data_IF_267878484725
#
_entry.id   IF_267878484725
#
_cell.length_a   1.000
_cell.length_b   1.000
_cell.length_c   1.000
_cell.angle_alpha   90.00
_cell.angle_beta   90.00
_cell.angle_gamma   90.00
#
_symmetry.space_group_name_H-M   'P 1'
#
loop_
_entity.id
_entity.type
_entity.pdbx_description
1 polymer ?
#
# COMPACT_ATOMS: atom_id res chain seq x y z
N UNK A 1 -21.03 29.45 -37.48
CA UNK A 1 -21.13 27.80 -36.54
C UNK A 1 -20.86 27.10 -36.86
N UNK A 2 -19.83 26.75 -37.55
CA UNK A 2 -18.79 26.07 -37.06
C UNK A 2 -17.54 26.46 -36.89
N UNK A 3 -17.31 27.48 -36.43
CA UNK A 3 -16.39 28.49 -35.50
C UNK A 3 -16.55 28.59 -33.83
N UNK A 4 -17.71 29.07 -33.44
CA UNK A 4 -18.50 29.03 -32.60
C UNK A 4 -18.95 27.55 -32.11
N UNK A 5 -19.20 26.44 -32.83
CA UNK A 5 -18.88 24.92 -32.02
C UNK A 5 -17.40 24.42 -31.75
N UNK A 6 -16.38 24.80 -32.40
CA UNK A 6 -15.32 24.59 -32.18
C UNK A 6 -14.68 25.38 -30.65
N UNK A 7 -15.10 26.69 -30.42
CA UNK A 7 -15.28 27.52 -29.56
C UNK A 7 -15.75 26.21 -28.20
N UNK A 8 -17.17 26.38 -28.42
CA UNK A 8 -17.96 25.24 -27.67
C UNK A 8 -17.48 24.36 -26.81
N UNK A 9 -16.40 23.62 -28.02
CA UNK A 9 -15.69 22.27 -27.59
C UNK A 9 -14.84 22.43 -26.62
N UNK A 10 -14.25 23.69 -26.79
CA UNK A 10 -13.07 23.76 -26.01
C UNK A 10 -13.60 24.48 -24.74
N UNK A 11 -14.22 25.10 -24.12
CA UNK A 11 -14.82 25.69 -23.63
C UNK A 11 -15.30 24.33 -22.55
N UNK A 12 -16.25 23.22 -23.54
CA UNK A 12 -16.15 22.28 -22.81
C UNK A 12 -15.32 21.08 -22.33
N UNK A 13 -14.25 21.20 -23.22
CA UNK A 13 -12.75 20.55 -22.34
C UNK A 13 -11.96 21.06 -21.46
N UNK A 14 -12.26 22.30 -21.40
CA UNK A 14 -11.37 23.43 -20.08
C UNK A 14 -12.22 23.33 -18.79
N UNK A 15 -13.52 22.53 -18.72
CA UNK A 15 -14.27 22.23 -18.52
C UNK A 15 -14.70 21.17 -17.87
N UNK A 16 -14.02 20.30 -18.53
CA UNK A 16 -13.99 19.01 -17.26
C UNK A 16 -13.15 18.57 -16.06
N UNK A 17 -13.85 17.96 -14.81
CA UNK A 17 -13.00 18.33 -13.95
C UNK A 17 -12.07 17.59 -14.42
N UNK A 18 -10.76 18.35 -14.12
CA UNK A 18 -9.14 17.65 -13.52
C UNK A 18 -9.57 16.89 -12.49
N UNK A 19 -10.09 15.95 -12.05
CA UNK A 19 -10.29 15.06 -11.10
C UNK A 19 -8.94 14.43 -10.57
N UNK A 20 -8.91 15.24 -9.39
CA UNK A 20 -7.67 14.70 -8.64
C UNK A 20 -6.34 14.89 -9.24
N UNK A 21 -6.18 15.97 -9.73
CA UNK A 21 -4.36 16.45 -9.29
C UNK A 21 -3.92 16.00 -8.49
N UNK A 22 -3.69 14.67 -8.11
CA UNK A 22 -3.11 14.18 -6.72
C UNK A 22 -1.66 15.20 -6.88
N UNK A 23 -1.39 16.24 -5.49
CA UNK A 23 -0.06 16.73 -5.66
C UNK A 23 0.89 15.42 -5.54
N UNK A 24 1.83 15.98 -6.97
CA UNK A 24 2.78 15.12 -6.54
C UNK A 24 3.92 15.19 -5.80
N UNK A 25 3.83 13.86 -4.75
CA UNK A 25 4.71 14.48 -3.28
C UNK A 25 6.09 13.70 -3.49
N UNK A 26 6.79 14.56 -3.28
CA UNK A 26 8.50 14.41 -3.34
C UNK A 26 8.77 12.79 -2.84
N UNK A 27 8.36 12.84 -1.44
CA UNK A 27 7.91 11.87 -0.53
C UNK A 27 6.82 10.43 -0.26
N UNK A 28 6.66 10.84 -2.11
CA UNK A 28 5.42 9.63 -2.04
C UNK A 28 6.63 8.09 -2.11
N UNK A 29 5.66 7.32 -1.25
CA UNK A 29 6.48 5.79 -1.36
C UNK A 29 8.03 5.67 -0.64
N UNK A 30 8.48 6.97 -0.25
CA UNK A 30 9.67 7.02 0.60
C UNK A 30 9.66 6.47 1.85
N UNK A 31 9.94 5.41 2.55
CA UNK A 31 9.56 4.58 3.42
C UNK A 31 10.47 5.00 4.67
N UNK A 32 11.98 5.89 4.41
CA UNK A 32 12.98 6.15 5.31
C UNK A 32 13.10 7.42 5.88
N UNK A 33 11.62 8.21 5.53
CA UNK A 33 11.49 9.01 6.28
C UNK A 33 10.89 9.15 7.76
N UNK A 34 10.36 8.04 8.00
CA UNK A 34 9.91 7.58 9.40
C UNK A 34 11.11 7.48 10.26
N UNK A 35 12.10 7.27 10.00
CA UNK A 35 13.32 6.46 10.69
C UNK A 35 14.33 7.05 10.69
N UNK A 36 14.70 7.72 9.65
CA UNK A 36 15.65 8.08 9.50
C UNK A 36 16.99 7.12 8.53
N UNK A 37 16.77 6.04 8.63
CA UNK A 37 17.77 4.95 7.00
C UNK A 37 17.24 4.64 5.99
N UNK A 38 17.90 6.02 5.43
CA UNK A 38 17.50 5.71 4.08
C UNK A 38 18.70 4.76 3.69
N UNK A 39 18.17 3.81 2.29
CA UNK A 39 18.78 3.08 1.51
C UNK A 39 18.99 3.94 -0.04
N UNK A 40 20.29 3.37 -0.81
CA UNK A 40 20.48 3.71 -2.14
C UNK A 40 19.02 3.92 -2.98
N UNK A 41 18.31 3.15 -2.62
CA UNK A 41 17.12 2.71 -3.17
C UNK A 41 15.72 3.89 -2.97
N UNK A 42 15.58 4.07 -1.91
CA UNK A 42 15.10 5.46 -1.32
C UNK A 42 15.04 6.94 -2.10
N UNK A 43 17.01 7.35 -2.48
CA UNK A 43 17.08 8.51 -2.80
C UNK A 43 16.64 8.34 -4.32
N UNK A 44 16.87 7.01 -5.05
CA UNK A 44 16.41 7.08 -6.33
C UNK A 44 14.85 7.13 -5.98
N UNK A 45 14.06 6.42 -5.39
CA UNK A 45 12.44 7.06 -5.33
C UNK A 45 11.88 8.25 -5.54
N UNK A 46 13.18 9.51 -4.65
CA UNK A 46 13.17 10.53 -4.44
C UNK A 46 13.67 11.15 -5.77
N UNK A 47 14.52 10.73 -6.58
CA UNK A 47 14.72 11.67 -7.80
C UNK A 47 13.75 10.96 -8.88
N UNK A 48 13.37 10.26 -9.11
CA UNK A 48 12.02 9.63 -9.82
C UNK A 48 11.17 10.50 -9.63
N UNK A 49 10.38 10.73 -8.27
CA UNK A 49 9.53 11.94 -8.06
C UNK A 49 9.47 13.16 -8.36
N UNK A 50 10.64 13.82 -8.20
CA UNK A 50 10.74 15.17 -8.73
C UNK A 50 11.22 15.18 -10.33
N UNK A 51 11.68 14.42 -11.11
CA UNK A 51 11.94 14.23 -11.94
C UNK A 51 10.43 14.01 -13.13
N UNK A 52 9.29 13.28 -12.26
CA UNK A 52 7.72 13.31 -12.85
C UNK A 52 7.45 14.80 -12.18
N UNK A 53 7.77 15.34 -11.14
CA UNK A 53 6.75 16.87 -10.71
C UNK A 53 7.53 17.84 -12.05
N UNK A 54 9.18 17.80 -12.15
CA UNK A 54 9.38 18.72 -13.48
C UNK A 54 8.71 18.37 -14.55
N UNK A 55 8.60 16.65 -15.12
CA UNK A 55 7.75 16.59 -16.23
C UNK A 55 6.08 17.39 -16.45
N UNK A 56 5.69 16.93 -15.08
CA UNK A 56 4.18 17.35 -15.04
C UNK A 56 4.12 19.09 -15.31
N UNK A 57 4.93 20.06 -14.50
CA UNK A 57 5.07 21.06 -14.29
C UNK A 57 5.47 21.89 -15.98
N UNK A 58 6.50 21.19 -16.66
CA UNK A 58 6.51 21.44 -17.81
C UNK A 58 5.68 21.17 -19.11
N UNK A 59 4.74 20.12 -18.58
CA UNK A 59 3.61 20.38 -19.78
C UNK A 59 2.79 20.51 -19.36
N UNK A 60 2.21 21.42 -18.07
CA UNK A 60 1.03 22.34 -17.99
C UNK A 60 1.69 23.40 -18.75
N UNK A 61 2.93 23.86 -18.79
CA UNK A 61 2.89 24.95 -19.45
C UNK A 61 3.52 24.99 -21.18
N UNK A 62 3.80 23.37 -21.80
CA UNK A 62 3.58 23.75 -22.97
C UNK A 62 1.80 23.37 -23.17
N UNK A 63 1.13 23.26 -22.27
CA UNK A 63 -0.30 23.71 -22.90
C UNK A 63 -0.98 24.91 -22.75
N UNK A 64 -0.18 25.30 -21.58
CA UNK A 64 -0.77 26.76 -21.68
C UNK A 64 0.23 27.72 -22.97
N UNK A 65 0.84 27.38 -23.35
CA UNK A 65 1.84 27.70 -24.66
C UNK A 65 0.84 27.61 -26.00
N UNK A 66 0.28 26.34 -25.93
CA UNK A 66 -0.70 25.99 -26.89
C UNK A 66 -1.94 26.55 -27.01
N UNK A 67 -2.37 26.83 -26.27
CA UNK A 67 -3.78 27.44 -25.84
C UNK A 67 -3.42 28.68 -25.93
N UNK A 68 -2.33 29.54 -25.61
CA UNK A 68 -1.98 30.72 -25.81
C UNK A 68 -2.33 30.99 -27.41
N UNK A 69 -0.93 30.72 -27.70
CA UNK A 69 -0.96 30.66 -29.33
C UNK A 69 -2.20 30.44 -30.33
N UNK A 70 -2.64 29.45 -29.66
CA UNK A 70 -3.79 29.28 -30.52
C UNK A 70 -5.30 30.14 -30.62
N UNK A 71 -5.10 31.15 -29.00
CA UNK A 71 -6.33 32.10 -28.99
C UNK A 71 -5.64 33.34 -30.02
N UNK A 72 -4.34 33.21 -30.05
CA UNK A 72 -4.05 34.17 -30.97
C UNK A 72 -4.13 34.25 -32.02
N UNK A 73 -4.28 33.23 -32.37
CA UNK A 73 -4.34 32.57 -34.17
C UNK A 73 -5.60 32.83 -34.54
N UNK A 74 -6.69 32.62 -33.63
CA UNK A 74 -8.14 32.69 -34.12
C UNK A 74 -8.51 34.46 -33.60
N UNK A 75 -7.84 35.39 -32.92
CA UNK A 75 -7.64 36.56 -32.96
C UNK A 75 -7.44 37.52 -33.88
N UNK A 76 -5.66 36.92 -34.88
CA UNK A 76 -5.71 37.49 -35.66
C UNK A 76 -5.75 36.60 -37.05
N UNK A 77 -6.75 36.24 -37.37
CA UNK A 77 -6.95 35.59 -38.52
C UNK A 77 -7.29 36.63 -39.66
N UNK A 78 -7.27 37.68 -39.32
CA UNK A 78 -6.88 38.43 -41.03
C UNK A 78 -5.56 39.13 -40.98
N UNK A 79 -4.64 38.67 -40.20
CA UNK A 79 -3.19 38.74 -40.64
C UNK A 79 -2.27 38.52 -40.76
N UNK A 80 -1.83 37.73 -42.31
CA UNK A 80 -1.37 36.51 -42.34
C UNK A 80 0.33 36.51 -41.78
N UNK A 81 0.98 37.56 -41.71
CA UNK A 81 2.53 37.22 -40.95
C UNK A 81 1.72 36.84 -39.30
N UNK A 82 1.20 37.44 -38.82
CA UNK A 82 1.13 36.58 -37.10
C UNK A 82 0.31 35.54 -37.17
N UNK A 83 -0.41 35.06 -38.21
CA UNK A 83 -1.15 33.60 -38.33
C UNK A 83 0.81 32.17 -38.59
N UNK A 84 0.92 33.03 -39.81
CA UNK A 84 2.34 32.57 -40.12
C UNK A 84 3.23 32.55 -38.54
N UNK A 85 3.47 33.40 -37.90
CA UNK A 85 4.67 33.43 -36.25
C UNK A 85 3.50 32.68 -35.30
N UNK A 86 2.28 32.86 -35.15
CA UNK A 86 1.51 31.67 -34.41
C UNK A 86 1.68 30.43 -34.86
N UNK A 87 1.34 29.68 -36.03
CA UNK A 87 1.88 28.66 -36.10
C UNK A 87 3.17 28.24 -36.15
N UNK A 88 4.06 29.17 -36.35
CA UNK A 88 5.92 28.51 -36.37
C UNK A 88 5.79 28.10 -34.79
N UNK A 89 5.51 29.08 -33.64
CA UNK A 89 5.87 29.13 -32.27
C UNK A 89 4.62 28.09 -31.58
N UNK A 90 3.41 27.35 -31.88
CA UNK A 90 2.42 26.24 -32.12
C UNK A 90 3.81 24.99 -32.31
N UNK A 91 4.20 25.07 -33.96
CA UNK A 91 5.68 24.08 -34.07
C UNK A 91 6.60 23.59 -32.98
N UNK A 92 7.12 24.77 -32.84
CA UNK A 92 8.08 24.59 -31.62
C UNK A 92 7.96 24.70 -30.45
N UNK A 93 6.69 24.43 -29.78
CA UNK A 93 6.25 24.36 -28.75
C UNK A 93 6.02 22.70 -28.76
N UNK A 94 5.53 21.79 -29.73
CA UNK A 94 5.57 20.78 -29.75
C UNK A 94 6.89 20.39 -30.02
N UNK A 95 7.68 20.63 -30.58
CA UNK A 95 9.27 19.97 -30.59
C UNK A 95 9.72 20.54 -29.59
N UNK A 96 9.74 21.05 -28.48
CA UNK A 96 9.68 21.07 -27.04
C UNK A 96 9.70 20.57 -26.01
N UNK A 97 7.84 20.00 -26.30
CA UNK A 97 7.26 18.82 -25.69
C UNK A 97 7.69 17.49 -25.98
N UNK A 98 8.33 17.43 -26.91
CA UNK A 98 8.68 15.98 -27.63
C UNK A 98 9.99 15.58 -27.11
N UNK A 99 10.79 16.84 -26.91
CA UNK A 99 12.13 17.02 -26.21
C UNK A 99 12.17 16.34 -24.88
N UNK A 100 11.11 16.94 -24.11
CA UNK A 100 10.87 17.11 -22.72
C UNK A 100 10.34 15.95 -22.31
N UNK A 101 9.33 14.90 -23.68
CA UNK A 101 8.99 13.86 -23.33
C UNK A 101 10.40 13.09 -23.36
N UNK A 102 10.86 12.79 -23.63
CA UNK A 102 12.20 11.90 -24.60
C UNK A 102 13.10 12.05 -22.84
N UNK A 103 13.49 13.24 -22.81
CA UNK A 103 14.16 13.79 -21.70
C UNK A 103 13.63 12.61 -20.33
N UNK A 104 12.70 13.20 -20.04
CA UNK A 104 12.08 12.39 -18.95
C UNK A 104 12.01 10.48 -19.34
N UNK A 105 12.23 10.64 -19.79
CA UNK A 105 11.92 8.92 -20.57
C UNK A 105 12.98 8.22 -20.05
N UNK A 106 14.14 8.90 -21.20
CA UNK A 106 15.54 8.54 -20.68
C UNK A 106 16.05 8.79 -19.29
N UNK A 107 15.29 9.62 -18.34
CA UNK A 107 16.37 9.60 -16.81
C UNK A 107 15.37 8.42 -16.03
N UNK A 108 13.88 8.50 -15.95
CA UNK A 108 13.25 7.33 -15.82
C UNK A 108 13.40 5.95 -15.86
N UNK A 109 13.85 5.71 -17.02
CA UNK A 109 14.92 4.01 -17.75
C UNK A 109 15.99 4.10 -17.04
N UNK A 110 16.83 5.18 -16.71
CA UNK A 110 18.33 4.90 -16.18
C UNK A 110 17.88 4.41 -14.93
N UNK A 111 16.80 5.50 -14.21
CA UNK A 111 16.79 5.11 -12.21
C UNK A 111 16.66 3.85 -12.40
N UNK A 112 15.19 3.29 -13.69
CA UNK A 112 14.27 1.16 -13.13
C UNK A 112 15.88 1.13 -13.29
N UNK A 113 16.59 0.90 -14.69
CA UNK A 113 17.60 0.25 -15.15
C UNK A 113 19.08 -0.26 -13.70
N UNK A 114 18.92 1.39 -13.04
CA UNK A 114 19.66 1.14 -11.58
C UNK A 114 18.84 0.48 -10.62
N UNK A 115 17.82 0.81 -10.18
CA UNK A 115 16.83 0.07 -9.11
C UNK A 115 17.03 -1.52 -9.40
N UNK A 116 17.00 -1.80 -10.44
CA UNK A 116 16.71 -3.52 -10.57
C UNK A 116 18.13 -4.14 -10.20
N UNK A 117 19.28 -3.82 -10.01
CA UNK A 117 20.50 -4.12 -9.99
C UNK A 117 20.56 -3.48 -8.31
N UNK A 118 19.82 -3.56 -7.60
CA UNK A 118 19.65 -3.30 -6.09
C UNK A 118 19.49 -4.46 -5.20
N UNK A 119 20.15 -4.58 -4.28
CA UNK A 119 19.18 -5.57 -3.83
C UNK A 119 18.01 -5.48 -2.75
N UNK A 120 17.02 -6.36 -3.00
CA UNK A 120 16.19 -5.48 -2.35
C UNK A 120 14.89 -5.51 -3.27
N UNK A 121 14.98 -4.88 -4.10
CA UNK A 121 14.26 -4.24 -5.75
C UNK A 121 13.08 -4.77 -6.36
N UNK A 122 12.08 -4.86 -5.73
CA UNK A 122 10.78 -5.51 -6.31
C UNK A 122 10.48 -5.00 -7.45
N UNK A 123 11.33 -4.94 -8.81
CA UNK A 123 10.92 -4.40 -9.88
C UNK A 123 10.62 -5.39 -10.59
N UNK A 124 9.52 -5.34 -11.30
CA UNK A 124 8.75 -5.98 -12.46
C UNK A 124 9.29 -5.24 -13.85
N UNK A 125 10.21 -5.12 -13.87
CA UNK A 125 10.98 -4.31 -15.25
C UNK A 125 10.01 -3.16 -16.00
N UNK A 126 10.47 -2.21 -16.76
CA UNK A 126 10.42 -1.07 -16.82
C UNK A 126 8.98 -0.97 -18.09
N UNK A 127 8.44 -2.54 -18.72
CA UNK A 127 7.70 -2.44 -19.48
C UNK A 127 6.59 -3.42 -18.82
N UNK A 128 6.51 -3.92 -17.86
CA UNK A 128 5.10 -4.29 -16.97
C UNK A 128 4.77 -3.21 -16.20
N UNK A 129 5.15 -2.17 -15.55
CA UNK A 129 4.52 -0.91 -13.82
C UNK A 129 4.03 0.06 -15.06
N UNK A 130 5.02 0.32 -16.29
CA UNK A 130 4.36 1.13 -17.31
C UNK A 130 5.84 2.67 -16.92
N UNK A 131 5.92 3.18 -17.48
CA UNK A 131 7.27 4.36 -17.84
C UNK A 131 6.81 5.37 -17.17
N UNK A 132 5.68 5.54 -16.28
CA UNK A 132 5.15 6.32 -14.88
C UNK A 132 5.23 5.92 -13.79
N UNK A 133 5.84 4.50 -13.43
CA UNK A 133 5.94 3.81 -11.85
C UNK A 133 7.24 3.85 -11.84
N UNK A 134 7.49 4.51 -10.62
CA UNK A 134 8.74 4.61 -10.05
C UNK A 134 9.25 3.25 -9.32
N UNK A 135 10.48 3.20 -9.05
CA UNK A 135 11.10 2.02 -8.25
C UNK A 135 10.36 1.63 -6.53
N UNK A 136 9.73 0.72 -6.11
CA UNK A 136 9.38 0.69 -5.30
C UNK A 136 10.64 -0.14 -4.12
N UNK A 137 11.09 0.83 -3.34
CA UNK A 137 12.22 0.38 -2.71
C UNK A 137 11.35 -0.20 -1.06
N UNK A 138 11.51 -1.46 -0.91
CA UNK A 138 11.25 -1.87 0.72
C UNK A 138 11.95 -0.69 1.30
N UNK A 139 11.25 -0.79 2.92
CA UNK A 139 11.99 0.20 3.88
C UNK A 139 13.03 -0.24 4.22
N UNK A 140 13.98 0.62 4.44
CA UNK A 140 15.66 0.10 4.46
C UNK A 140 15.78 -1.20 5.74
N UNK A 141 15.24 -1.88 6.52
CA UNK A 141 15.17 -2.74 6.76
C UNK A 141 15.53 -3.71 5.52
N UNK A 142 16.87 -4.31 5.62
CA UNK A 142 17.31 -5.40 4.45
C UNK A 142 15.76 -6.29 4.99
N UNK A 143 15.81 -7.33 3.99
CA UNK A 143 15.08 -8.50 4.04
C UNK A 143 16.81 -8.70 4.97
N UNK A 144 16.67 -9.03 5.99
CA UNK A 144 17.14 -10.49 6.68
C UNK A 144 16.53 -11.53 5.73
N UNK A 145 17.28 -11.67 4.50
CA UNK A 145 17.11 -13.28 4.31
C UNK A 145 17.40 -13.59 5.96
N UNK A 146 16.49 -13.71 6.28
CA UNK A 146 16.45 -14.86 7.41
C UNK A 146 16.62 -16.80 6.57
N UNK A 147 18.11 -17.10 6.18
CA UNK A 147 18.53 -17.70 6.28
C UNK A 147 17.39 -18.58 6.75
N UNK A 148 16.67 -19.18 6.42
CA UNK A 148 15.67 -20.71 7.07
C UNK A 148 16.85 -21.84 6.99
N UNK A 149 17.84 -21.24 7.79
CA UNK A 149 18.91 -22.61 7.83
C UNK A 149 18.08 -23.93 7.86
N UNK A 150 17.81 -24.54 6.97
CA UNK A 150 16.77 -25.73 7.33
C UNK A 150 15.05 -25.75 7.14
N UNK A 151 14.60 -26.30 6.18
CA UNK A 151 13.15 -27.04 6.10
C UNK A 151 12.94 -26.89 8.09
N UNK A 152 12.10 -26.25 8.62
CA UNK A 152 11.94 -26.35 10.05
C UNK A 152 10.33 -26.96 9.53
N UNK A 153 10.27 -28.41 9.54
CA UNK A 153 9.17 -29.23 9.73
C UNK A 153 8.05 -28.50 10.77
N UNK A 154 8.61 -27.84 11.65
CA UNK A 154 7.77 -27.27 12.87
C UNK A 154 7.80 -26.43 12.90
N UNK A 155 6.60 -24.65 12.82
CA UNK A 155 6.67 -23.51 12.24
C UNK A 155 7.61 -23.10 13.48
N UNK A 156 7.33 -21.36 13.76
CA UNK A 156 7.24 -20.99 15.01
C UNK A 156 6.00 -21.06 15.72
N UNK A 157 6.35 -20.46 17.22
CA UNK A 157 4.72 -20.84 17.85
C UNK A 157 5.55 -20.81 19.36
N UNK A 158 4.72 -19.89 21.05
CA UNK A 158 4.75 -19.91 21.91
C UNK A 158 4.51 -21.29 22.46
N UNK A 159 3.55 -21.98 22.09
CA UNK A 159 3.39 -23.29 22.55
C UNK A 159 4.05 -25.01 22.36
N UNK A 160 5.15 -24.46 21.27
CA UNK A 160 6.45 -24.84 21.20
C UNK A 160 7.64 -24.37 21.53
N UNK A 161 7.81 -23.28 22.10
CA UNK A 161 8.94 -22.52 22.73
C UNK A 161 9.57 -22.14 21.40
N UNK A 162 9.13 -21.61 20.45
CA UNK A 162 9.83 -21.54 19.06
C UNK A 162 9.92 -20.39 18.87
N UNK A 163 10.69 -19.18 19.00
CA UNK A 163 10.13 -17.64 19.05
C UNK A 163 9.93 -17.52 17.45
N UNK A 164 8.72 -16.58 17.24
CA UNK A 164 8.45 -16.27 15.84
C UNK A 164 9.72 -15.33 15.17
N UNK A 165 10.12 -14.80 16.23
CA UNK A 165 11.07 -13.61 15.94
C UNK A 165 10.31 -12.41 14.73
N UNK A 166 9.49 -11.88 15.25
CA UNK A 166 8.82 -11.12 14.09
C UNK A 166 8.92 -9.37 14.21
N UNK A 167 10.07 -9.29 14.79
CA UNK A 167 10.47 -7.66 14.92
C UNK A 167 12.08 -8.22 15.04
N UNK A 168 12.94 -6.91 14.09
CA UNK A 168 14.21 -6.33 14.49
C UNK A 168 13.93 -5.05 14.83
N UNK A 169 12.94 -4.46 15.31
CA UNK A 169 12.83 -3.04 15.85
C UNK A 169 12.18 -2.96 17.27
N UNK A 170 11.84 -3.89 18.17
CA UNK A 170 11.77 -4.27 19.76
C UNK A 170 12.39 -5.53 19.89
N UNK A 171 12.41 -6.09 20.80
CA UNK A 171 12.60 -7.21 21.74
C UNK A 171 11.49 -7.83 21.84
N UNK A 172 11.64 -8.40 20.46
CA UNK A 172 10.13 -9.61 20.71
C UNK A 172 9.12 -8.85 19.49
N UNK A 173 8.37 -9.94 19.87
CA UNK A 173 6.51 -9.63 19.30
C UNK A 173 5.88 -8.69 20.06
N UNK A 174 5.04 -7.46 19.29
CA UNK A 174 3.93 -6.80 19.78
C UNK A 174 3.04 -6.39 19.60
N UNK A 175 2.60 -7.30 18.44
CA UNK A 175 1.44 -6.82 17.84
C UNK A 175 1.28 -5.30 17.58
N UNK A 176 2.39 -5.13 16.55
CA UNK A 176 2.82 -3.54 15.86
C UNK A 176 2.37 -2.59 16.85
N UNK A 177 2.41 -2.57 18.50
CA UNK A 177 1.80 -1.87 19.33
C UNK A 177 0.37 -1.50 18.96
N UNK A 178 -0.28 -2.73 18.72
CA UNK A 178 -1.77 -2.23 18.98
C UNK A 178 -2.03 -2.35 20.30
N UNK A 179 -2.97 -1.81 20.89
CA UNK A 179 -3.80 -2.04 22.58
C UNK A 179 -4.30 -3.66 22.25
N UNK A 180 -4.21 -4.64 22.61
CA UNK A 180 -4.95 -5.79 23.03
C UNK A 180 -6.47 -5.95 23.87
N UNK A 181 -7.58 -6.81 23.07
CA UNK A 181 -8.74 -6.69 24.41
C UNK A 181 -8.23 -7.36 25.80
N UNK A 182 -9.00 -7.30 26.79
CA UNK A 182 -8.97 -8.01 27.87
C UNK A 182 -9.44 -9.19 27.52
N UNK A 183 -8.47 -10.33 27.96
CA UNK A 183 -9.07 -11.97 27.67
C UNK A 183 -7.40 -12.57 26.95
N UNK A 184 -7.19 -11.76 25.86
CA UNK A 184 -6.10 -12.33 24.57
C UNK A 184 -4.64 -12.53 25.83
N UNK A 185 -4.00 -13.91 25.82
CA UNK A 185 -2.87 -13.79 25.88
C UNK A 185 -2.12 -13.18 25.33
N UNK A 186 -0.84 -13.06 26.58
CA UNK A 186 0.13 -11.83 25.95
C UNK A 186 1.04 -12.89 24.94
N UNK A 187 1.32 -14.43 25.03
CA UNK A 187 1.67 -14.96 24.22
C UNK A 187 1.64 -15.04 22.98
N UNK A 188 0.03 -14.80 22.50
CA UNK A 188 -0.16 -14.58 21.40
C UNK A 188 0.37 -13.59 20.69
N UNK A 189 1.01 -12.56 20.83
CA UNK A 189 1.89 -11.69 20.12
C UNK A 189 2.88 -12.66 19.47
N UNK A 190 3.32 -13.13 20.62
CA UNK A 190 4.82 -13.95 20.19
C UNK A 190 4.61 -14.76 19.03
N UNK A 191 3.27 -15.10 19.16
CA UNK A 191 3.20 -15.81 17.53
C UNK A 191 3.06 -15.35 16.02
N UNK A 192 2.75 -14.30 16.48
CA UNK A 192 2.96 -13.04 15.35
C UNK A 192 3.78 -13.28 14.10
N UNK A 193 3.57 -13.41 12.90
CA UNK A 193 4.80 -13.88 11.88
C UNK A 193 5.51 -12.21 11.74
N UNK A 194 6.40 -12.58 10.73
CA UNK A 194 7.10 -10.72 11.02
C UNK A 194 6.32 -10.03 9.69
N UNK A 195 5.64 -10.95 9.05
CA UNK A 195 5.19 -9.67 7.58
C UNK A 195 3.39 -9.59 8.49
N UNK A 196 2.78 -10.34 9.55
CA UNK A 196 1.53 -9.71 10.35
C UNK A 196 2.45 -8.74 11.33
N UNK A 197 3.20 -8.36 11.99
CA UNK A 197 4.09 -7.80 12.29
C UNK A 197 3.99 -6.24 11.55
N UNK A 198 5.04 -6.39 10.38
CA UNK A 198 4.95 -5.10 9.71
C UNK A 198 3.40 -5.40 9.23
N UNK A 199 2.14 -5.55 9.07
CA UNK A 199 1.21 -5.17 8.82
C UNK A 199 0.86 -3.98 9.70
N UNK A 200 0.83 -4.67 10.74
CA UNK A 200 0.01 -4.33 12.22
C UNK A 200 0.67 -2.85 12.49
N UNK A 201 1.94 -2.57 12.27
CA UNK A 201 2.43 -1.06 12.35
C UNK A 201 2.02 -0.35 11.19
N UNK A 202 2.26 -0.54 9.96
CA UNK A 202 1.91 0.46 8.82
C UNK A 202 0.09 0.49 8.91
N UNK A 203 -0.73 -0.14 9.37
CA UNK A 203 -2.15 -0.18 9.83
C UNK A 203 -2.17 0.69 10.98
N UNK A 204 -1.61 0.52 12.21
CA UNK A 204 -1.43 1.61 13.08
C UNK A 204 -0.90 3.21 12.89
N UNK A 205 -0.48 3.26 11.83
CA UNK A 205 0.64 4.75 11.62
C UNK A 205 -0.83 5.22 11.11
N UNK A 206 -1.66 4.40 9.49
CA UNK A 206 -1.96 4.86 8.81
C UNK A 206 -3.76 5.42 9.17
N UNK A 207 -4.28 4.45 10.37
CA UNK A 207 -5.11 4.24 10.87
C UNK A 207 -5.32 6.25 12.17
N UNK A 208 -4.05 6.11 12.79
CA UNK A 208 -3.54 7.42 13.71
C UNK A 208 -3.82 8.71 12.44
N UNK A 209 -3.15 8.69 10.78
CA UNK A 209 -3.05 9.48 10.50
C UNK A 209 -4.52 10.26 9.53
N UNK A 210 -5.54 9.14 9.25
CA UNK A 210 -6.80 9.08 9.07
C UNK A 210 -7.67 9.85 10.23
N UNK A 211 -7.22 9.96 11.65
CA UNK A 211 -8.04 10.41 12.36
C UNK A 211 -9.18 9.36 13.07
N UNK A 212 -8.93 8.08 12.56
CA UNK A 212 -9.84 6.90 12.81
C UNK A 212 -9.65 6.07 14.03
N UNK A 213 -10.65 5.49 14.89
CA UNK A 213 -10.55 5.05 16.52
C UNK A 213 -9.61 3.83 15.95
N UNK A 214 -8.30 3.63 16.78
CA UNK A 214 -7.60 2.38 16.51
C UNK A 214 -8.41 1.62 17.74
N UNK A 215 -8.94 0.30 17.08
CA UNK A 215 -9.74 -0.59 17.42
C UNK A 215 -8.50 -1.78 17.88
N UNK A 216 -9.21 -2.47 19.55
CA UNK A 216 -7.91 -3.06 20.13
C UNK A 216 -8.11 -4.76 19.29
N UNK A 217 -7.09 -5.28 19.26
CA UNK A 217 -6.91 -6.74 18.77
C UNK A 217 -7.56 -7.76 19.76
N UNK A 218 -8.34 -9.06 19.23
CA UNK A 218 -8.74 -9.51 19.77
C UNK A 218 -8.28 -11.40 19.58
N UNK A 219 -7.77 -11.54 18.70
CA UNK A 219 -7.19 -12.46 18.31
C UNK A 219 -5.58 -12.35 17.20
N UNK A 220 -4.62 -13.04 17.65
CA UNK A 220 -3.73 -13.51 17.09
C UNK A 220 -3.67 -14.63 16.55
N UNK A 221 -2.99 -15.72 17.46
CA UNK A 221 -3.32 -17.36 17.65
C UNK A 221 -4.38 -17.74 18.46
N UNK A 222 -5.05 -18.71 18.23
CA UNK A 222 -5.60 -19.18 19.49
C UNK A 222 -5.04 -18.95 20.78
N UNK A 223 -5.99 -19.72 21.59
CA UNK A 223 -5.35 -19.69 23.46
C UNK A 223 -5.39 -21.30 23.46
N UNK A 224 -5.50 -22.61 22.31
CA UNK A 224 -4.77 -23.42 22.29
C UNK A 224 -3.49 -23.58 21.83
N UNK A 225 -3.15 -22.40 21.01
CA UNK A 225 -1.82 -22.21 20.58
C UNK A 225 -1.80 -22.45 19.30
N UNK A 226 -0.75 -21.52 18.77
CA UNK A 226 -0.77 -21.85 16.74
C UNK A 226 -0.48 -23.03 16.65
N UNK A 227 0.71 -23.84 17.01
CA UNK A 227 1.11 -25.06 16.26
C UNK A 227 0.05 -26.06 16.68
N UNK A 228 -0.48 -26.28 18.06
CA UNK A 228 -1.30 -27.33 18.08
C UNK A 228 -2.46 -27.17 16.89
N UNK A 229 -3.45 -26.06 16.81
CA UNK A 229 -4.33 -25.60 15.74
C UNK A 229 -4.05 -26.04 14.54
N UNK A 230 -2.47 -25.84 14.02
CA UNK A 230 -1.76 -26.15 12.85
C UNK A 230 -1.82 -27.41 12.45
N UNK A 231 -1.05 -27.76 13.82
CA UNK A 231 -1.15 -29.88 13.49
C UNK A 231 -1.78 -30.67 14.03
N UNK A 232 -2.23 -30.25 15.16
CA UNK A 232 -3.50 -31.00 16.00
C UNK A 232 -4.82 -30.40 15.64
N UNK A 233 -5.20 -30.06 14.87
CA UNK A 233 -6.64 -29.46 14.73
C UNK A 233 -7.94 -30.20 15.26
N UNK A 234 -8.64 -29.38 16.00
CA UNK A 234 -9.85 -29.65 17.00
C UNK A 234 -10.33 -28.34 17.03
N UNK A 235 -11.90 -28.12 15.90
CA UNK A 235 -12.25 -27.67 15.80
C UNK A 235 -13.43 -27.58 16.98
N UNK A 236 -13.52 -25.88 17.47
CA UNK A 236 -14.30 -25.66 19.12
C UNK A 236 -15.60 -25.86 18.58
N UNK A 237 -16.79 -26.60 19.55
CA UNK A 237 -17.68 -26.10 19.32
C UNK A 237 -18.40 -24.82 19.57
N UNK A 238 -19.25 -24.41 19.02
CA UNK A 238 -20.08 -22.97 18.73
C UNK A 238 -20.14 -22.54 20.38
N UNK A 239 -19.45 -21.96 20.96
CA UNK A 239 -19.56 -20.98 22.19
C UNK A 239 -18.60 -21.87 23.09
N UNK A 240 -17.98 -22.54 22.76
CA UNK A 240 -16.67 -22.75 23.84
C UNK A 240 -15.48 -21.46 24.07
N UNK A 241 -14.70 -21.20 24.91
CA UNK A 241 -13.85 -20.42 25.19
C UNK A 241 -12.34 -20.73 25.03
N UNK A 242 -12.23 -21.51 23.66
CA UNK A 242 -11.21 -21.72 22.53
C UNK A 242 -10.08 -23.00 23.34
N UNK A 243 -10.20 -23.64 24.56
CA UNK A 243 -9.36 -24.37 25.84
C UNK A 243 -9.63 -25.63 25.18
N UNK A 244 -8.37 -26.10 24.25
CA UNK A 244 -8.80 -27.56 24.25
C UNK A 244 -9.40 -27.58 22.61
N UNK A 245 -9.46 -26.66 21.75
CA UNK A 245 -10.47 -26.44 20.39
C UNK A 245 -9.79 -25.33 19.86
N UNK A 246 -9.80 -25.07 18.35
CA UNK A 246 -9.62 -23.89 17.28
C UNK A 246 -10.41 -23.27 16.98
N UNK A 247 -10.87 -22.12 17.19
CA UNK A 247 -12.11 -21.26 16.67
C UNK A 247 -11.80 -21.01 15.39
N UNK A 248 -10.97 -20.92 14.69
CA UNK A 248 -10.86 -20.77 12.98
C UNK A 248 -10.92 -22.06 12.51
N UNK A 249 -10.91 -22.40 11.03
CA UNK A 249 -10.78 -23.45 10.34
C UNK A 249 -9.47 -23.54 9.90
N UNK A 250 -9.25 -24.88 9.31
CA UNK A 250 -8.09 -25.56 9.60
C UNK A 250 -7.37 -24.84 8.24
N UNK A 251 -6.11 -24.46 8.71
CA UNK A 251 -5.24 -23.85 7.27
C UNK A 251 -5.68 -21.91 7.62
N UNK A 252 -6.33 -21.70 8.67
CA UNK A 252 -6.46 -20.27 8.59
C UNK A 252 -5.18 -19.95 8.72
N UNK A 253 -5.42 -18.56 8.05
CA UNK A 253 -4.16 -17.61 8.40
C UNK A 253 -3.77 -17.49 10.32
N UNK A 254 -4.58 -17.21 10.67
CA UNK A 254 -4.35 -17.36 12.17
C UNK A 254 -3.44 -18.66 12.84
N UNK A 255 -3.39 -19.42 11.77
CA UNK A 255 -2.52 -20.80 12.25
C UNK A 255 -1.64 -20.81 11.37
N UNK A 256 -1.21 -19.95 10.53
CA UNK A 256 0.15 -19.66 9.49
C UNK A 256 -0.21 -20.34 7.88
N UNK A 257 -1.72 -20.44 7.50
CA UNK A 257 -2.11 -20.81 6.77
C UNK A 257 -1.98 -21.94 6.28
N UNK A 258 -2.62 -22.19 4.66
CA UNK A 258 -2.43 -23.68 4.30
C UNK A 258 -1.60 -24.41 4.22
N UNK A 259 -0.21 -23.32 4.01
CA UNK A 259 1.07 -23.61 4.08
C UNK A 259 1.72 -24.23 5.39
N UNK A 260 1.39 -23.52 6.26
CA UNK A 260 1.55 -24.09 7.78
C UNK A 260 2.98 -23.50 7.88
N UNK A 261 2.98 -21.81 7.14
CA UNK A 261 4.31 -21.68 7.18
C UNK A 261 4.64 -20.40 8.46
N UNK A 262 5.51 -19.71 8.78
CA UNK A 262 6.40 -18.93 10.49
C UNK A 262 5.35 -17.98 10.59
N UNK A 263 5.01 -18.39 12.00
CA UNK A 263 3.75 -17.54 12.68
C UNK A 263 2.52 -17.64 12.04
N UNK A 264 1.77 -16.41 12.93
CA UNK A 264 0.42 -16.09 12.95
C UNK A 264 0.39 -15.04 11.69
N UNK A 265 -0.49 -14.82 10.63
CA UNK A 265 -0.32 -14.33 9.86
C UNK A 265 -1.77 -13.14 9.63
N UNK A 266 -2.36 -13.48 10.32
CA UNK A 266 -3.42 -12.52 10.96
C UNK A 266 -4.09 -12.28 12.36
N UNK A 267 -4.61 -11.54 12.11
CA UNK A 267 -4.88 -10.44 13.43
C UNK A 267 -6.90 -10.02 13.36
N UNK A 268 -7.32 -10.42 14.62
CA UNK A 268 -8.93 -9.94 14.40
C UNK A 268 -9.24 -8.71 14.91
N UNK A 269 -9.87 -7.39 14.72
CA UNK A 269 -10.03 -6.65 15.77
C UNK A 269 -11.63 -6.52 16.50
N UNK A 270 -11.69 -6.24 17.73
CA UNK A 270 -13.68 -6.10 18.25
C UNK A 270 -13.75 -4.86 17.65
N UNK A 271 -14.89 -4.55 17.32
CA UNK A 271 -15.52 -3.44 16.67
C UNK A 271 -16.69 -2.92 17.90
N UNK A 272 -16.86 -3.40 19.13
CA UNK A 272 -17.63 -3.26 20.09
C UNK A 272 -19.44 -3.36 19.43
N UNK A 273 -20.26 -3.30 20.59
CA UNK A 273 -21.75 -2.80 19.63
C UNK A 273 -21.94 -1.80 19.06
N UNK A 274 -22.99 -2.00 18.02
CA UNK A 274 -23.57 -1.23 16.97
C UNK A 274 -23.73 0.31 17.38
N UNK A 275 -24.34 -0.02 19.05
CA UNK A 275 -24.55 1.43 19.53
C UNK A 275 -23.25 2.26 19.77
N UNK A 276 -22.04 1.85 19.94
CA UNK A 276 -21.42 2.76 20.03
C UNK A 276 -20.44 3.26 19.33
N UNK A 277 -20.01 2.61 17.63
CA UNK A 277 -19.37 3.18 16.63
C UNK A 277 -20.39 2.36 15.06
N UNK A 278 -20.84 3.42 13.84
CA UNK A 278 -21.72 3.05 12.97
C UNK A 278 -20.40 2.72 12.50
N UNK A 279 -19.53 1.47 12.50
CA UNK A 279 -18.52 0.87 11.67
C UNK A 279 -18.61 0.76 10.30
N UNK A 280 -19.74 0.34 9.90
CA UNK A 280 -20.22 0.51 8.26
C UNK A 280 -19.69 1.41 7.64
N UNK A 281 -20.11 2.66 8.11
CA UNK A 281 -19.41 3.88 7.51
C UNK A 281 -18.32 4.03 7.78
N UNK A 282 -17.32 3.46 7.94
CA UNK A 282 -15.57 3.30 7.98
C UNK A 282 -15.02 2.34 7.78
N UNK A 283 -15.69 1.17 7.50
CA UNK A 283 -15.29 0.05 7.02
C UNK A 283 -14.38 0.12 6.24
N UNK A 284 -14.68 0.94 4.44
CA UNK A 284 -14.39 1.12 3.54
C UNK A 284 -12.93 1.68 3.86
N UNK A 285 -12.96 2.84 4.51
CA UNK A 285 -11.64 3.26 4.76
C UNK A 285 -10.57 2.55 5.93
N UNK A 286 -11.02 1.31 6.50
CA UNK A 286 -10.32 0.20 7.40
C UNK A 286 -9.44 -0.51 6.37
N UNK A 287 -10.29 -1.05 5.10
CA UNK A 287 -10.29 -1.90 3.72
C UNK A 287 -8.93 -1.58 2.93
N UNK A 288 -9.12 0.06 2.94
CA UNK A 288 -8.15 0.87 1.64
C UNK A 288 -7.10 0.90 2.72
N UNK A 289 -6.87 1.34 3.66
CA UNK A 289 -5.67 1.09 4.64
C UNK A 289 -5.03 -0.02 4.64
N UNK A 290 -5.22 -1.00 5.21
CA UNK A 290 -5.08 -2.43 4.67
C UNK A 290 -4.41 -3.54 3.87
N UNK A 291 -5.58 -2.46 2.40
CA UNK A 291 -4.70 -2.55 1.23
C UNK A 291 -3.69 -2.27 1.26
N UNK A 292 -3.61 -0.87 1.28
CA UNK A 292 -2.20 0.17 1.09
C UNK A 292 -1.09 -0.51 2.24
N UNK A 293 -1.66 -1.02 3.32
CA UNK A 293 -0.10 -1.73 4.00
C UNK A 293 -0.02 -2.92 3.44
N UNK A 294 -0.40 -3.46 2.61
CA UNK A 294 -0.26 -4.91 2.51
C UNK A 294 -0.77 -6.45 2.63
N UNK A 295 -1.72 -5.93 3.10
CA UNK A 295 -2.80 -7.11 3.59
C UNK A 295 -4.03 -7.01 3.28
N UNK A 296 -4.63 -8.33 3.82
CA UNK A 296 -5.96 -8.66 2.99
C UNK A 296 -7.18 -8.29 4.20
N UNK A 297 -8.74 -7.87 3.76
CA UNK A 297 -9.00 -7.59 5.48
C UNK A 297 -10.66 -8.26 4.45
N UNK A 298 -11.38 -9.03 5.71
CA UNK A 298 -12.37 -9.40 5.57
C UNK A 298 -13.48 -8.72 6.61
N UNK A 299 -14.59 -8.57 6.61
CA UNK A 299 -15.71 -8.14 7.30
C UNK A 299 -16.75 -9.08 8.27
N UNK A 300 -16.58 -9.16 8.95
CA UNK A 300 -16.94 -10.36 9.96
C UNK A 300 -17.87 -9.58 11.14
N UNK A 301 -18.76 -8.64 10.98
CA UNK A 301 -18.94 -7.77 11.77
C UNK A 301 -20.68 -8.11 11.97
N UNK A 302 -20.84 -8.87 10.86
CA UNK A 302 -22.79 -9.20 10.68
C UNK A 302 -22.82 -11.09 10.66
N UNK A 303 -21.42 -11.33 10.93
CA UNK A 303 -21.61 -12.64 11.28
C UNK A 303 -22.61 -13.42 12.82
N UNK A 304 -23.72 -14.01 12.46
CA UNK A 304 -24.33 -14.87 13.16
C UNK A 304 -23.81 -15.45 14.43
N UNK A 305 -24.16 -15.22 16.00
CA UNK A 305 -23.76 -16.18 16.80
C UNK A 305 -21.55 -15.42 17.02
N UNK A 306 -21.10 -14.71 16.51
CA UNK A 306 -19.51 -14.80 16.50
C UNK A 306 -19.62 -13.26 17.23
N UNK A 307 -18.63 -12.68 18.06
CA UNK A 307 -18.48 -11.11 18.52
C UNK A 307 -17.68 -10.71 17.27
N UNK A 308 -18.64 -9.27 17.31
CA UNK A 308 -18.29 -8.66 16.10
C UNK A 308 -16.69 -7.89 16.15
N UNK A 309 -16.64 -8.39 14.77
CA UNK A 309 -14.90 -7.77 14.62
C UNK A 309 -14.29 -8.10 13.52
N UNK A 310 -13.71 -7.08 12.61
CA UNK A 310 -12.80 -7.45 11.29
C UNK A 310 -11.39 -7.96 11.30
N UNK A 311 -11.03 -8.76 10.28
CA UNK A 311 -10.44 -9.60 10.18
C UNK A 311 -9.22 -8.95 9.63
N UNK A 312 -7.86 -8.91 9.68
CA UNK A 312 -7.25 -8.59 8.63
C UNK A 312 -5.39 -9.72 8.63
N UNK A 313 -5.26 -9.77 7.44
CA UNK A 313 -3.99 -10.32 7.31
C UNK A 313 -2.74 -9.97 6.10
N UNK A 314 -1.73 -10.77 6.47
CA UNK A 314 -0.41 -10.36 5.48
C UNK A 314 -0.85 -11.21 4.33
N UNK A 315 -0.36 -10.30 3.28
CA UNK A 315 -0.99 -10.67 1.83
C UNK A 315 0.16 -12.24 1.23
N UNK A 316 1.00 -12.46 2.22
CA UNK A 316 1.55 -13.77 2.00
C UNK A 316 0.58 -15.02 2.53
N UNK A 317 -0.44 -14.98 3.02
CA UNK A 317 -0.98 -16.16 3.60
C UNK A 317 -2.04 -16.32 2.72
N UNK A 318 -2.21 -17.77 2.85
CA UNK A 318 -3.54 -18.54 1.58
C UNK A 318 -3.89 -19.81 2.55
N UNK A 319 -5.29 -18.92 2.68
CA UNK A 319 -6.32 -19.64 3.97
C UNK A 319 -7.44 -19.07 4.57
N UNK A 320 -8.25 -17.86 4.21
CA UNK A 320 -9.33 -17.01 4.67
C UNK A 320 -10.20 -17.44 3.86
#
# INVERSE_FOLDING_TARGET
>A
MKKLLAFLILLIVLSLPFSSVNAISLTDNVACLGDGNCTPCDLLTVAFNFAKFIFVSMAALVLLFILWQSLFLVLNMGNEETVKTAKDKIKNTLIAALIILGAYSIVALAINIYSDNLPGSKNTGWWAKGWWTGPVCPSGKRPETIQSTGAVTEGCGHDIGVPCNCSDYFDGCHCGGIPTSAGINAWQCEDASIELEQLLVCFKREVGKEGLTLFKITSISDDDGLNNCRTAYVACPTGSNGVGCCDHMKGSCHYGGSGGINGSFAADFGVGPPTQVNFRAITGKYKSIVKRCGGNYIDETEIAGVPRHFHISAEACSGE
#
